data_IF_261739864189
#
_entry.id   IF_261739864189
#
_cell.length_a   1.000
_cell.length_b   1.000
_cell.length_c   1.000
_cell.angle_alpha   90.00
_cell.angle_beta   90.00
_cell.angle_gamma   90.00
#
_symmetry.space_group_name_H-M   'P 1'
#
loop_
_entity.id
_entity.type
_entity.pdbx_description
1 polymer ?
#
# COMPACT_ATOMS: atom_id res chain seq x y z
N UNK A 1 21.22 41.23 -3.28
CA UNK A 1 20.67 40.68 -4.64
C UNK A 1 21.09 39.63 -5.35
N UNK A 2 22.00 39.97 -5.75
CA UNK A 2 22.58 38.54 -6.91
C UNK A 2 22.73 37.62 -6.28
N UNK A 3 23.12 37.28 -5.22
CA UNK A 3 23.17 35.98 -4.49
C UNK A 3 22.20 35.31 -4.07
N UNK A 4 20.86 36.06 -4.18
CA UNK A 4 19.14 35.59 -4.21
C UNK A 4 18.57 35.11 -5.50
N UNK A 5 19.24 35.46 -6.37
CA UNK A 5 18.94 35.34 -7.83
C UNK A 5 19.86 34.17 -8.39
N UNK A 6 20.75 33.79 -8.25
CA UNK A 6 21.57 32.54 -7.98
C UNK A 6 21.03 31.56 -7.26
N UNK A 7 21.03 31.99 -5.59
CA UNK A 7 20.28 30.65 -5.02
C UNK A 7 18.83 30.23 -6.08
N UNK A 8 18.10 31.12 -6.14
CA UNK A 8 16.42 31.05 -6.63
C UNK A 8 16.98 30.10 -8.61
N UNK A 9 17.93 30.47 -8.81
CA UNK A 9 18.23 29.46 -10.45
C UNK A 9 18.77 27.82 -9.93
N UNK A 10 19.70 28.18 -9.09
CA UNK A 10 20.34 26.52 -8.49
C UNK A 10 19.47 26.07 -8.18
N UNK A 11 18.65 26.44 -7.27
CA UNK A 11 17.11 25.97 -6.38
C UNK A 11 16.40 25.64 -7.16
N UNK A 12 15.79 25.82 -8.41
CA UNK A 12 15.28 25.82 -9.67
C UNK A 12 15.45 24.87 -10.53
N UNK A 13 16.84 24.62 -10.78
CA UNK A 13 17.50 24.01 -11.50
C UNK A 13 17.93 22.16 -10.87
N UNK A 14 17.62 22.10 -10.02
CA UNK A 14 17.67 21.09 -8.77
C UNK A 14 16.08 20.89 -8.53
N UNK A 15 15.35 21.34 -8.70
CA UNK A 15 13.72 21.09 -8.54
C UNK A 15 13.62 20.54 -10.04
N UNK A 16 13.95 21.23 -11.31
CA UNK A 16 13.82 20.85 -12.58
C UNK A 16 14.63 19.34 -13.02
N UNK A 17 15.62 19.04 -12.84
CA UNK A 17 16.20 18.04 -12.43
C UNK A 17 15.52 16.59 -11.68
N UNK A 18 14.96 16.97 -10.21
CA UNK A 18 13.73 16.36 -10.18
C UNK A 18 12.74 15.79 -10.54
N UNK A 19 11.84 16.90 -11.29
CA UNK A 19 10.75 16.43 -12.37
C UNK A 19 11.38 15.66 -13.24
N UNK A 20 12.49 16.01 -13.92
CA UNK A 20 12.76 15.35 -15.47
C UNK A 20 13.34 13.81 -15.00
N UNK A 21 13.90 13.60 -13.33
CA UNK A 21 13.95 11.71 -12.80
C UNK A 21 12.61 11.70 -12.83
N UNK A 22 11.72 11.82 -12.41
CA UNK A 22 10.90 11.27 -11.81
C UNK A 22 10.10 10.72 -13.01
N UNK A 23 9.89 11.80 -14.21
CA UNK A 23 9.38 11.41 -15.32
C UNK A 23 10.07 10.49 -16.08
N UNK A 24 11.26 10.34 -16.29
CA UNK A 24 11.92 9.13 -16.69
C UNK A 24 11.72 7.74 -16.05
N UNK A 25 12.16 7.89 -14.97
CA UNK A 25 11.28 6.97 -13.73
C UNK A 25 10.07 5.89 -14.59
N UNK A 26 8.90 6.73 -14.32
CA UNK A 26 7.60 6.53 -14.76
C UNK A 26 6.88 6.55 -16.00
N UNK A 27 7.84 6.69 -16.88
CA UNK A 27 8.01 6.74 -18.40
C UNK A 27 8.39 5.06 -18.71
N UNK A 28 9.37 5.06 -17.83
CA UNK A 28 10.14 3.98 -18.29
C UNK A 28 9.06 2.64 -17.31
N UNK A 29 8.52 2.53 -16.28
CA UNK A 29 7.74 1.48 -15.45
C UNK A 29 6.84 1.07 -16.29
N UNK A 30 6.50 -0.09 -15.92
CA UNK A 30 5.03 -1.17 -16.50
C UNK A 30 4.35 -1.38 -15.42
N UNK A 31 3.08 -2.25 -16.39
CA UNK A 31 2.31 -2.83 -14.98
C UNK A 31 3.92 -3.84 -13.72
N UNK A 32 4.24 -4.38 -14.98
CA UNK A 32 5.42 -5.41 -14.19
C UNK A 32 6.68 -5.17 -13.18
N UNK A 33 6.49 -3.48 -12.96
CA UNK A 33 7.40 -2.96 -11.98
C UNK A 33 6.32 -2.85 -11.25
N UNK A 34 5.09 -2.98 -10.68
CA UNK A 34 3.87 -3.17 -9.24
C UNK A 34 4.31 -4.49 -9.29
N UNK A 35 4.51 -5.54 -9.98
CA UNK A 35 4.85 -7.05 -9.48
C UNK A 35 6.05 -7.85 -9.20
N UNK A 36 6.86 -6.66 -9.42
CA UNK A 36 8.21 -7.24 -9.06
C UNK A 36 8.67 -8.11 -8.01
N UNK A 37 7.46 -8.03 -7.14
CA UNK A 37 7.39 -8.81 -5.20
C UNK A 37 7.11 -9.82 -5.09
N UNK A 38 6.39 -10.30 -6.24
CA UNK A 38 5.18 -11.48 -5.99
C UNK A 38 5.84 -12.67 -5.91
N UNK A 39 4.86 -13.48 -4.74
CA UNK A 39 5.61 -15.37 -4.12
C UNK A 39 4.91 -15.71 -5.52
N UNK A 40 6.55 -16.79 -5.88
CA UNK A 40 6.11 -17.74 -6.94
C UNK A 40 5.81 -18.93 -6.31
N UNK A 41 4.87 -19.76 -6.99
CA UNK A 41 3.99 -20.70 -6.65
C UNK A 41 4.29 -22.09 -7.44
N UNK A 42 4.90 -23.01 -7.38
CA UNK A 42 5.16 -24.05 -7.94
C UNK A 42 3.67 -25.27 -7.91
N UNK A 43 3.22 -25.37 -8.89
CA UNK A 43 2.67 -26.77 -8.77
C UNK A 43 2.85 -28.02 -9.81
N UNK A 44 2.18 -29.10 -8.80
CA UNK A 44 2.70 -30.06 -10.01
C UNK A 44 1.75 -30.30 -11.61
N UNK A 45 1.60 -31.38 -11.91
CA UNK A 45 0.62 -31.78 -13.14
C UNK A 45 -1.06 -31.82 -12.81
N UNK A 46 -0.98 -32.32 -11.26
CA UNK A 46 -2.54 -32.13 -10.77
C UNK A 46 -3.00 -30.71 -10.22
N UNK A 47 -1.96 -29.87 -10.44
CA UNK A 47 -2.66 -28.59 -9.66
C UNK A 47 -2.38 -28.37 -8.44
N UNK A 48 -1.62 -29.65 -7.93
CA UNK A 48 -1.24 -29.43 -6.10
C UNK A 48 -0.23 -28.33 -6.34
N UNK A 49 -0.48 -27.65 -4.98
CA UNK A 49 0.77 -26.72 -5.02
C UNK A 49 1.96 -27.13 -4.00
N UNK A 50 3.06 -27.48 -4.59
CA UNK A 50 4.40 -27.92 -4.07
C UNK A 50 5.50 -27.17 -3.70
N UNK A 51 5.55 -26.09 -4.17
CA UNK A 51 6.65 -25.23 -3.29
C UNK A 51 6.27 -23.95 -3.34
N UNK A 52 6.57 -23.31 -2.62
CA UNK A 52 5.81 -21.45 -2.61
C UNK A 52 7.61 -21.01 -2.30
N UNK A 53 7.87 -20.07 -3.23
CA UNK A 53 8.97 -19.10 -3.29
C UNK A 53 8.58 -18.01 -2.78
N UNK A 54 8.72 -17.50 -1.83
CA UNK A 54 8.61 -16.37 -1.12
C UNK A 54 10.34 -15.85 -1.45
N UNK A 55 9.78 -14.64 -1.99
CA UNK A 55 10.72 -13.64 -2.38
C UNK A 55 11.21 -12.71 -0.94
N UNK A 56 11.83 -11.95 -0.86
CA UNK A 56 11.61 -10.85 0.43
C UNK A 56 10.43 -10.69 1.21
N UNK A 57 9.27 -10.65 0.41
CA UNK A 57 7.93 -10.46 0.40
C UNK A 57 6.90 -11.28 -0.05
N UNK A 58 6.01 -11.38 0.93
CA UNK A 58 4.88 -12.66 0.46
C UNK A 58 4.10 -12.08 -0.31
N UNK A 59 4.22 -11.62 -1.17
CA UNK A 59 3.05 -10.64 -2.38
C UNK A 59 2.34 -11.57 -2.86
N UNK A 60 0.57 -11.70 -2.96
CA UNK A 60 -0.01 -12.12 -4.09
C UNK A 60 -0.86 -11.50 -5.02
N UNK A 61 -0.52 -11.15 -6.22
CA UNK A 61 -1.30 -9.56 -6.62
C UNK A 61 -2.52 -10.08 -7.29
N UNK A 62 -3.59 -9.32 -6.66
CA UNK A 62 -5.25 -8.91 -7.52
C UNK A 62 -5.29 -8.18 -8.21
N UNK A 63 -6.03 -8.35 -9.08
CA UNK A 63 -6.05 -7.40 -10.22
C UNK A 63 -7.55 -6.61 -9.75
N UNK A 64 -7.65 -5.24 -10.01
CA UNK A 64 -8.62 -4.14 -9.45
C UNK A 64 -10.21 -4.53 -9.35
N UNK A 65 -10.44 -5.39 -10.39
CA UNK A 65 -11.86 -6.07 -10.14
C UNK A 65 -11.87 -7.27 -8.94
N UNK A 66 -11.26 -8.15 -8.57
CA UNK A 66 -10.63 -9.15 -7.23
C UNK A 66 -10.76 -8.10 -6.35
N UNK A 67 -10.34 -6.87 -6.47
CA UNK A 67 -10.01 -5.88 -4.86
C UNK A 67 -11.70 -5.76 -4.72
N UNK A 68 -12.23 -6.49 -3.00
CA UNK A 68 -13.29 -5.94 -2.14
C UNK A 68 -13.46 -4.35 -2.30
N UNK A 69 -14.86 -4.61 -2.39
CA UNK A 69 -15.18 -3.02 -2.31
C UNK A 69 -15.12 -2.17 -1.21
N UNK A 70 -15.48 -3.05 -0.27
CA UNK A 70 -14.69 -2.19 1.02
C UNK A 70 -13.61 -2.08 1.61
N UNK A 71 -12.89 -3.06 0.96
CA UNK A 71 -11.52 -2.45 1.20
C UNK A 71 -10.66 -1.23 0.81
N UNK A 72 -11.66 -1.21 -1.17
CA UNK A 72 -11.23 0.32 -1.48
C UNK A 72 -12.10 1.54 -0.80
N UNK A 73 -12.97 1.19 -0.58
CA UNK A 73 -14.05 2.40 0.36
C UNK A 73 -13.15 2.91 1.55
N UNK A 74 -12.90 1.64 2.53
CA UNK A 74 -11.99 1.76 3.60
C UNK A 74 -10.51 2.90 3.48
N UNK A 75 -9.83 2.31 1.88
CA UNK A 75 -8.64 3.06 2.41
C UNK A 75 -9.05 4.35 1.40
N UNK A 76 -9.60 4.49 0.78
CA UNK A 76 -10.06 6.03 -0.03
C UNK A 76 -10.41 6.87 0.86
N UNK A 77 -11.29 6.56 2.26
CA UNK A 77 -11.97 7.33 3.05
C UNK A 77 -11.37 7.60 4.09
N UNK A 78 -9.98 7.18 4.43
CA UNK A 78 -9.19 7.55 5.57
C UNK A 78 -7.79 8.04 4.53
N UNK A 79 -7.55 7.72 4.07
CA UNK A 79 -6.05 8.21 3.21
C UNK A 79 -5.95 9.14 1.93
N UNK A 80 -6.85 9.03 1.66
CA UNK A 80 -7.35 10.21 0.24
C UNK A 80 -8.70 10.49 -0.17
N UNK A 81 -9.62 10.61 0.56
CA UNK A 81 -11.23 11.14 0.22
C UNK A 81 -11.38 11.76 -1.23
N UNK A 82 -10.47 12.52 -1.77
CA UNK A 82 -10.82 13.48 -2.82
C UNK A 82 -10.07 12.64 -4.15
N UNK A 83 -9.70 11.41 -3.66
CA UNK A 83 -8.53 10.83 -4.99
C UNK A 83 -9.26 10.18 -6.29
N UNK A 84 -10.12 10.28 -6.27
CA UNK A 84 -11.27 10.52 -8.28
C UNK A 84 -11.16 12.04 -8.55
N UNK A 85 -10.72 12.67 -7.62
CA UNK A 85 -11.40 14.38 -8.15
C UNK A 85 -9.64 15.33 -8.22
N UNK A 86 -8.58 14.45 -7.83
CA UNK A 86 -6.69 15.02 -8.38
C UNK A 86 -6.84 14.44 -8.85
N UNK A 87 -5.07 14.99 -9.29
CA UNK A 87 -4.41 14.04 -10.73
C UNK A 87 -3.21 13.98 -9.99
N UNK A 88 -2.95 13.26 -8.96
CA UNK A 88 -1.84 12.83 -8.17
C UNK A 88 -1.37 13.89 -7.23
N UNK A 89 -1.66 14.89 -6.90
CA UNK A 89 -1.92 15.70 -5.74
C UNK A 89 -3.04 16.63 -5.31
N UNK A 90 -3.41 16.49 -3.86
CA UNK A 90 -4.51 16.64 -3.65
C UNK A 90 -4.42 18.09 -2.76
N UNK A 91 -4.15 19.29 -3.65
CA UNK A 91 -4.07 20.48 -3.08
C UNK A 91 -4.80 21.01 -2.36
N UNK A 92 -6.08 21.19 -2.01
CA UNK A 92 -7.08 20.84 -1.31
C UNK A 92 -6.91 20.66 0.50
N UNK A 93 -6.71 19.45 0.10
CA UNK A 93 -5.63 18.59 1.17
C UNK A 93 -4.77 18.69 1.86
N UNK A 94 -3.94 18.94 0.91
CA UNK A 94 -2.32 19.92 1.70
C UNK A 94 -2.93 21.34 2.15
N UNK A 95 -3.65 22.36 1.51
CA UNK A 95 -4.12 23.28 2.09
C UNK A 95 -4.34 23.59 3.62
N UNK A 96 -6.04 22.60 3.71
CA UNK A 96 -6.27 21.93 4.61
C UNK A 96 -5.30 21.32 6.38
N UNK A 97 -4.59 20.38 5.69
CA UNK A 97 -3.87 19.64 6.53
C UNK A 97 -2.50 21.04 7.25
N UNK A 98 -2.20 21.90 5.85
CA UNK A 98 -1.61 22.88 6.55
C UNK A 98 -2.47 23.77 7.77
N UNK A 99 -3.03 24.43 7.39
CA UNK A 99 -4.34 24.83 8.26
C UNK A 99 -4.68 24.45 9.64
N UNK A 100 -4.69 23.12 9.62
CA UNK A 100 -4.88 22.20 10.44
C UNK A 100 -3.43 22.18 11.50
N UNK A 101 -2.31 21.98 10.96
CA UNK A 101 -1.29 21.94 12.13
C UNK A 101 -1.36 23.35 12.22
N UNK A 102 -1.49 24.57 11.97
CA UNK A 102 -1.64 25.64 12.52
C UNK A 102 -2.44 25.81 13.71
N UNK A 103 -3.55 25.04 13.51
CA UNK A 103 -4.40 25.94 14.37
C UNK A 103 -4.29 24.33 15.45
N UNK A 104 -3.34 23.36 15.30
CA UNK A 104 -3.69 22.52 16.59
C UNK A 104 -1.98 22.63 17.33
N UNK A 105 -1.39 23.61 16.66
CA UNK A 105 -0.47 24.05 17.41
C UNK A 105 1.35 23.52 17.00
N UNK A 106 0.94 23.17 15.90
CA UNK A 106 1.90 21.98 15.45
C UNK A 106 1.55 20.40 15.45
N UNK A 107 0.97 20.13 15.68
CA UNK A 107 0.52 19.02 15.85
C UNK A 107 -0.09 18.27 14.37
N UNK A 108 0.33 17.21 13.74
CA UNK A 108 0.00 16.63 12.39
C UNK A 108 -1.30 15.97 13.33
N UNK A 109 -2.29 16.11 12.55
CA UNK A 109 -3.98 15.99 12.58
C UNK A 109 -4.64 15.01 11.64
N UNK A 110 -3.82 15.31 10.29
CA UNK A 110 -4.02 15.15 9.12
C UNK A 110 -2.97 14.63 8.10
N UNK A 111 -3.30 13.57 7.36
CA UNK A 111 -2.11 13.46 5.80
C UNK A 111 -2.41 13.98 4.76
N UNK A 112 -1.85 14.37 4.40
CA UNK A 112 -1.70 15.94 3.12
C UNK A 112 -1.60 15.03 2.23
N UNK A 113 -1.05 13.75 2.13
CA UNK A 113 -0.30 12.73 0.93
C UNK A 113 -1.58 12.04 0.17
N UNK A 114 -1.20 11.74 -0.84
CA UNK A 114 -2.56 11.30 -1.74
C UNK A 114 -2.04 9.78 -1.84
N UNK A 115 -2.91 8.69 -2.24
CA UNK A 115 -2.48 7.05 -2.25
C UNK A 115 -1.37 7.50 -3.47
N UNK A 116 -1.98 8.01 -4.41
CA UNK A 116 -0.47 7.80 -5.36
C UNK A 116 0.90 8.68 -5.50
N UNK A 117 0.77 9.38 -4.39
CA UNK A 117 2.25 9.76 -3.79
C UNK A 117 3.12 8.75 -2.44
N UNK A 118 2.06 7.96 -1.84
CA UNK A 118 1.94 6.76 -1.14
C UNK A 118 2.47 5.73 -2.08
N UNK A 119 1.96 5.57 -3.27
CA UNK A 119 2.69 4.24 -3.99
C UNK A 119 3.97 4.54 -4.67
N UNK A 120 3.89 5.92 -5.18
CA UNK A 120 5.56 6.60 -5.50
C UNK A 120 6.31 5.86 -4.82
N UNK A 121 5.97 6.90 -3.53
CA UNK A 121 7.12 6.46 -2.01
C UNK A 121 7.38 4.66 -2.05
N UNK A 122 6.30 4.26 -2.00
CA UNK A 122 6.85 2.48 -1.70
C UNK A 122 7.04 1.59 -3.26
N UNK A 123 7.05 2.10 -4.15
CA UNK A 123 7.98 1.50 -5.65
C UNK A 123 9.01 2.14 -5.94
N UNK A 124 9.04 3.27 -5.68
CA UNK A 124 10.07 3.90 -6.79
C UNK A 124 11.17 4.52 -6.01
N UNK A 125 10.83 4.84 -4.48
CA UNK A 125 11.93 5.70 -3.71
C UNK A 125 12.43 5.18 -2.17
N UNK A 126 13.38 5.27 -2.21
CA UNK A 126 14.04 4.84 -1.01
C UNK A 126 13.50 5.09 0.89
N UNK A 127 13.65 5.14 1.83
CA UNK A 127 12.84 5.37 3.14
C UNK A 127 13.97 6.67 3.62
N UNK A 128 14.72 7.18 3.21
CA UNK A 128 14.69 8.34 3.44
C UNK A 128 14.36 9.56 3.64
N UNK A 129 14.24 10.20 4.48
CA UNK A 129 13.22 11.28 5.36
C UNK A 129 14.14 12.89 4.71
N UNK A 130 14.21 12.99 2.95
CA UNK A 130 14.58 14.52 2.67
C UNK A 130 12.84 15.33 1.99
N UNK A 131 13.84 16.04 1.89
CA UNK A 131 12.72 17.50 1.04
C UNK A 131 12.91 16.94 -0.52
N UNK A 132 14.27 16.38 -1.14
CA UNK A 132 14.50 15.93 -2.40
C UNK A 132 13.87 15.19 -2.53
N UNK A 133 13.50 13.71 -1.70
CA UNK A 133 12.65 12.72 -2.07
C UNK A 133 11.15 12.78 -2.02
N UNK A 134 10.58 14.19 -1.19
CA UNK A 134 9.42 14.42 -1.02
C UNK A 134 8.95 14.79 -2.55
N UNK A 135 9.53 16.15 -3.21
CA UNK A 135 9.52 16.49 -3.84
C UNK A 135 9.55 15.57 -5.05
N UNK A 136 10.63 14.83 -5.78
CA UNK A 136 10.06 13.79 -6.39
C UNK A 136 8.96 12.83 -6.93
N UNK A 137 8.90 12.46 -5.36
CA UNK A 137 7.41 11.94 -4.67
C UNK A 137 5.75 12.45 -5.30
N UNK A 138 6.06 13.54 -5.39
CA UNK A 138 4.93 14.57 -5.60
C UNK A 138 5.07 14.89 -7.33
N UNK A 139 6.19 14.79 -8.21
CA UNK A 139 6.28 14.72 -9.46
C UNK A 139 5.53 13.74 -10.06
N UNK A 140 6.40 12.52 -9.34
CA UNK A 140 5.98 11.00 -9.88
C UNK A 140 4.38 11.04 -9.23
N UNK A 141 3.72 11.63 -8.34
CA UNK A 141 2.29 10.93 -8.55
C UNK A 141 1.86 11.40 -9.50
N UNK A 142 2.35 12.98 -10.17
CA UNK A 142 1.62 13.55 -10.99
C UNK A 142 1.50 12.74 -12.78
N UNK A 143 2.89 11.97 -12.54
CA UNK A 143 3.11 11.35 -13.85
C UNK A 143 2.62 10.08 -13.91
N UNK A 144 2.60 9.21 -12.96
CA UNK A 144 1.88 8.30 -12.57
C UNK A 144 0.23 7.94 -13.08
N UNK A 145 -0.86 9.57 -12.84
CA UNK A 145 -1.54 9.90 -12.63
C UNK A 145 -1.95 10.01 -14.38
N UNK A 146 -0.86 10.60 -15.00
CA UNK A 146 -0.88 10.72 -16.15
C UNK A 146 -0.62 9.53 -17.25
N UNK A 147 -0.41 8.55 -17.05
CA UNK A 147 -0.17 6.95 -17.36
C UNK A 147 -1.08 6.22 -16.74
N UNK A 148 -1.42 5.95 -16.01
CA UNK A 148 -2.37 5.01 -15.01
C UNK A 148 -3.70 5.47 -14.47
N UNK A 149 -4.80 4.79 -15.36
CA UNK A 149 -5.91 4.69 -14.48
C UNK A 149 -6.13 4.83 -13.23
N UNK A 150 -7.05 5.60 -12.50
CA UNK A 150 -7.15 5.59 -11.08
C UNK A 150 -7.65 3.86 -10.43
N UNK A 151 -8.05 2.86 -11.19
CA UNK A 151 -8.51 1.46 -10.80
C UNK A 151 -6.66 1.52 -10.96
N UNK A 152 -5.77 1.32 -11.83
CA UNK A 152 -4.81 0.30 -12.14
C UNK A 152 -4.21 0.95 -11.31
N UNK A 153 -3.91 2.23 -10.11
CA UNK A 153 -3.38 3.08 -9.14
C UNK A 153 -3.69 2.54 -7.87
N UNK A 154 -5.35 2.66 -8.10
CA UNK A 154 -5.85 1.59 -6.51
C UNK A 154 -5.27 0.19 -6.45
N UNK A 155 -5.39 -0.58 -7.95
CA UNK A 155 -4.53 -1.99 -8.07
C UNK A 155 -3.42 -2.19 -7.87
N UNK A 156 -2.32 -1.23 -7.60
CA UNK A 156 -0.99 -0.92 -7.63
C UNK A 156 -0.91 -0.65 -6.30
N UNK A 157 -1.35 0.02 -5.63
CA UNK A 157 -1.53 0.52 -4.08
C UNK A 157 -1.92 -0.93 -3.33
N UNK A 158 -2.96 -0.89 -3.33
CA UNK A 158 -3.28 -2.18 -2.53
C UNK A 158 -2.45 -3.84 -2.46
N UNK A 159 -1.64 -3.81 -3.67
CA UNK A 159 -0.81 -4.63 -3.53
C UNK A 159 0.40 -4.93 -3.28
N UNK A 160 0.78 -3.88 -3.23
CA UNK A 160 2.43 -3.24 -2.54
C UNK A 160 2.83 -2.69 -1.39
N UNK A 161 1.44 -1.90 -0.40
CA UNK A 161 1.64 -1.10 0.82
C UNK A 161 1.75 -2.63 1.79
N UNK A 162 2.60 -1.78 2.54
CA UNK A 162 2.91 -2.86 3.89
C UNK A 162 1.33 -2.70 5.29
N UNK A 163 1.37 -3.74 5.42
CA UNK A 163 0.43 -4.38 6.40
C UNK A 163 0.99 -4.52 7.59
N UNK A 164 1.77 -4.55 8.19
CA UNK A 164 3.08 -4.96 9.26
C UNK A 164 3.57 -6.44 9.14
N UNK A 165 4.06 -7.35 9.73
CA UNK A 165 4.17 -8.29 10.47
C UNK A 165 5.15 -9.16 9.13
N UNK A 166 5.84 -8.37 7.85
CA UNK A 166 5.94 -9.20 6.90
C UNK A 166 5.19 -8.76 5.22
N UNK A 167 3.48 -8.42 5.75
CA UNK A 167 2.95 -8.63 4.65
C UNK A 167 2.61 -7.78 3.96
N UNK A 168 2.77 -7.78 2.63
CA UNK A 168 3.10 -6.77 1.20
C UNK A 168 1.73 -7.14 0.48
N UNK A 169 0.59 -6.20 0.27
CA UNK A 169 -0.26 -6.11 -0.08
C UNK A 169 -1.67 -6.94 0.52
N UNK A 170 -2.45 -6.57 0.21
CA UNK A 170 -4.20 -6.85 0.90
C UNK A 170 -4.30 -8.35 1.24
N UNK A 171 -4.12 -9.20 -0.03
CA UNK A 171 -4.34 -10.64 0.10
C UNK A 171 -3.43 -11.01 0.94
N UNK A 172 -2.03 -10.74 1.02
CA UNK A 172 -1.01 -11.53 2.54
C UNK A 172 -1.57 -11.08 3.30
N UNK A 173 -1.85 -9.49 3.46
CA UNK A 173 -2.51 -8.91 5.00
C UNK A 173 -3.49 -9.84 5.59
N UNK A 174 -4.85 -10.15 4.39
CA UNK A 174 -5.69 -11.13 5.02
C UNK A 174 -5.45 -12.28 4.83
N UNK A 175 -4.77 -13.19 4.40
CA UNK A 175 -4.31 -14.44 4.71
C UNK A 175 -3.71 -14.53 5.47
N UNK A 176 -2.66 -13.94 5.92
CA UNK A 176 -1.65 -13.20 7.35
C UNK A 176 -2.58 -13.09 9.12
N UNK A 177 -3.92 -12.70 8.59
CA UNK A 177 -4.53 -11.74 9.99
C UNK A 177 -5.50 -12.88 9.73
N UNK A 178 -6.66 -13.03 8.67
CA UNK A 178 -7.47 -13.83 9.08
C UNK A 178 -7.65 -15.24 8.12
N UNK A 179 -6.86 -15.55 7.85
CA UNK A 179 -6.83 -16.93 7.19
C UNK A 179 -7.87 -17.12 6.15
N UNK A 180 -8.48 -15.96 5.41
CA UNK A 180 -9.03 -15.95 3.75
C UNK A 180 -8.60 -15.17 2.59
N UNK A 181 -8.99 -15.39 1.67
CA UNK A 181 -8.99 -14.27 0.94
C UNK A 181 -9.57 -13.01 1.08
N UNK A 182 -8.99 -12.06 0.68
CA UNK A 182 -9.01 -10.89 0.89
C UNK A 182 -10.65 -10.61 0.00
N UNK A 183 -11.18 -11.23 -0.81
CA UNK A 183 -12.36 -11.21 -1.39
C UNK A 183 -13.65 -11.57 -0.24
N UNK A 184 -12.91 -12.33 0.45
CA UNK A 184 -14.07 -12.70 1.48
C UNK A 184 -13.73 -11.91 3.04
N UNK A 185 -13.52 -10.94 3.24
CA UNK A 185 -13.03 -9.53 3.88
C UNK A 185 -14.26 -9.36 4.07
N UNK A 186 -14.92 -9.35 6.03
CA UNK A 186 -16.00 -8.25 6.33
C UNK A 186 -15.39 -6.89 5.99
N UNK A 187 -16.67 -5.95 5.82
CA UNK A 187 -16.69 -4.80 6.07
C UNK A 187 -15.57 -4.28 7.06
N UNK A 188 -15.67 -4.77 8.04
CA UNK A 188 -15.21 -4.59 9.95
C UNK A 188 -13.67 -4.99 9.57
N UNK A 189 -13.47 -5.99 9.02
CA UNK A 189 -12.57 -6.37 8.30
C UNK A 189 -11.52 -5.77 7.51
N UNK A 190 -11.66 -5.19 6.70
CA UNK A 190 -11.44 -4.48 5.43
C UNK A 190 -11.21 -3.29 6.21
N UNK A 191 -11.54 -2.33 6.86
CA UNK A 191 -11.53 -1.20 7.76
C UNK A 191 -10.55 -1.55 8.44
N UNK A 192 -10.17 -2.29 9.28
CA UNK A 192 -9.13 -3.32 10.12
C UNK A 192 -7.61 -3.48 9.52
N UNK A 193 -7.68 -3.11 8.40
CA UNK A 193 -6.66 -3.98 7.27
C UNK A 193 -6.04 -2.59 6.88
N UNK A 194 -7.13 -1.50 6.80
CA UNK A 194 -7.08 -0.35 6.36
C UNK A 194 -6.22 0.58 7.09
N UNK A 195 -6.54 0.12 8.62
CA UNK A 195 -5.88 0.91 9.70
C UNK A 195 -4.44 0.69 9.56
N UNK A 196 -4.11 -0.32 9.04
CA UNK A 196 -2.29 -0.35 9.94
C UNK A 196 -1.60 0.21 8.51
N UNK A 197 -1.53 0.29 7.67
CA UNK A 197 -0.26 1.21 6.32
C UNK A 197 0.12 2.62 6.98
N UNK A 198 -1.01 3.31 7.56
CA UNK A 198 -0.71 4.92 8.20
C UNK A 198 0.29 4.60 9.03
N UNK A 199 0.35 3.70 10.08
CA UNK A 199 1.46 3.59 11.23
C UNK A 199 1.41 2.39 11.46
N UNK A 200 2.27 1.53 10.86
CA UNK A 200 2.08 -0.15 10.82
C UNK A 200 2.53 -0.46 12.29
N UNK A 201 3.33 0.18 12.82
CA UNK A 201 4.05 -0.02 14.65
C UNK A 201 2.80 -0.14 15.57
N UNK A 202 2.31 1.34 15.17
CA UNK A 202 0.96 1.76 16.04
C UNK A 202 -0.11 0.89 16.20
N UNK A 203 -0.32 -0.20 14.76
CA UNK A 203 -1.59 -0.29 14.46
C UNK A 203 -1.43 -2.12 13.89
N UNK A 204 -0.30 -2.15 14.85
CA UNK A 204 0.29 -3.63 14.33
C UNK A 204 -0.61 -4.84 15.49
N UNK A 205 -1.92 -5.36 14.18
CA UNK A 205 -2.75 -6.15 14.74
C UNK A 205 -2.06 -7.04 15.90
N UNK A 206 -0.89 -7.17 16.33
CA UNK A 206 -0.45 -8.45 16.99
C UNK A 206 -0.33 -8.11 18.34
N UNK A 207 0.46 -6.86 18.18
CA UNK A 207 0.56 -5.98 19.50
C UNK A 207 0.04 -5.12 20.13
N UNK A 208 -0.75 -4.21 18.97
CA UNK A 208 -1.80 -2.97 19.64
C UNK A 208 -2.94 -3.81 18.82
N UNK A 209 -3.72 -4.22 18.86
CA UNK A 209 -4.56 -4.56 18.53
C UNK A 209 -5.81 -3.60 18.89
N UNK A 210 -5.86 -3.40 19.99
CA UNK A 210 -6.86 -2.10 20.35
C UNK A 210 -7.03 -0.89 19.67
N UNK A 211 -5.92 -0.41 19.70
CA UNK A 211 -5.21 0.62 18.66
C UNK A 211 -5.70 0.57 17.37
N UNK A 212 -5.50 -0.93 16.92
CA UNK A 212 -6.31 -0.70 14.98
C UNK A 212 -7.69 -1.00 15.17
N UNK A 213 -8.63 -1.72 16.47
CA UNK A 213 -9.48 -1.77 16.43
C UNK A 213 -10.01 -0.03 16.66
N UNK A 214 -9.88 0.70 17.29
CA UNK A 214 -9.87 2.17 17.50
C UNK A 214 -9.78 2.80 16.34
N UNK A 215 -9.11 2.71 15.42
CA UNK A 215 -8.71 3.65 14.00
C UNK A 215 -9.64 2.58 13.16
N UNK A 216 -9.82 1.26 12.83
CA UNK A 216 -11.05 0.52 12.52
C UNK A 216 -12.08 1.20 12.85
N UNK A 217 -12.42 1.77 13.70
CA UNK A 217 -14.12 2.15 13.98
C UNK A 217 -14.24 4.10 13.79
N UNK A 218 -13.20 4.57 13.66
CA UNK A 218 -13.00 5.55 12.79
C UNK A 218 -12.95 5.40 11.51
N UNK A 219 -12.21 5.12 10.69
CA UNK A 219 -12.90 4.52 9.34
C UNK A 219 -13.93 4.13 9.13
N UNK A 220 -14.96 3.13 9.85
CA UNK A 220 -16.11 2.74 8.95
C UNK A 220 -17.07 4.38 9.47
N UNK A 221 -16.31 4.86 10.65
CA UNK A 221 -17.49 5.96 10.88
C UNK A 221 -17.06 7.09 9.38
N UNK A 222 -15.76 7.62 9.10
CA UNK A 222 -15.37 8.04 7.68
C UNK A 222 -15.95 7.82 6.52
N UNK A 223 -16.30 6.32 6.62
CA UNK A 223 -16.91 5.59 5.49
C UNK A 223 -18.28 5.91 5.44
N UNK A 224 -19.24 6.03 6.43
CA UNK A 224 -20.65 6.14 6.70
C UNK A 224 -20.58 8.15 6.31
N UNK A 225 -19.86 8.75 7.43
CA UNK A 225 -20.20 10.26 7.05
C UNK A 225 -19.91 10.68 5.51
N UNK A 226 -18.88 9.92 4.70
CA UNK A 226 -18.71 10.16 3.75
C UNK A 226 -19.96 9.10 2.47
N UNK A 227 -21.03 8.93 3.24
CA UNK A 227 -22.14 7.82 2.21
C UNK A 227 -21.45 6.68 1.09
N UNK A 228 -20.34 6.36 2.01
CA UNK A 228 -19.67 4.98 1.54
C UNK A 228 -20.75 3.56 1.89
N UNK A 229 -20.71 4.19 2.60
CA UNK A 229 -21.92 2.93 3.17
C UNK A 229 -23.28 3.45 4.24
N UNK A 230 -24.18 2.37 4.27
CA UNK A 230 -25.27 3.17 4.74
C UNK A 230 -25.13 2.85 6.00
N UNK A 231 -25.81 3.01 6.65
CA UNK A 231 -25.88 3.16 8.54
C UNK A 231 -26.05 1.42 9.03
N UNK A 232 -27.11 0.92 8.52
CA UNK A 232 -27.15 -0.39 8.81
C UNK A 232 -25.85 -1.24 8.55
N UNK A 233 -25.37 -0.83 7.83
CA UNK A 233 -23.95 -1.56 7.06
C UNK A 233 -22.81 -1.09 8.32
N UNK A 234 -22.78 0.45 8.68
CA UNK A 234 -21.86 0.91 9.46
C UNK A 234 -22.28 0.23 11.12
N UNK A 235 -23.18 0.30 11.51
CA UNK A 235 -23.72 -0.24 12.93
C UNK A 235 -23.40 -2.11 13.03
N UNK A 236 -23.83 -2.55 12.03
CA UNK A 236 -23.33 -4.20 11.97
C UNK A 236 -21.75 -4.28 11.91
N UNK A 237 -21.01 -3.75 11.20
CA UNK A 237 -19.42 -3.44 11.13
C UNK A 237 -18.88 -3.18 12.31
N UNK A 238 -19.22 -2.43 13.05
CA UNK A 238 -18.89 -1.33 14.17
C UNK A 238 -18.66 -2.73 15.12
N UNK A 239 -19.98 -3.38 15.46
CA UNK A 239 -20.14 -4.16 16.31
C UNK A 239 -19.59 -5.94 16.33
N UNK A 240 -19.19 -5.79 14.93
CA UNK A 240 -18.34 -6.94 14.58
C UNK A 240 -17.43 -7.02 15.55
N UNK A 241 -17.17 -8.66 15.90
CA UNK A 241 -15.58 -8.65 16.73
C UNK A 241 -14.73 -9.29 15.58
N UNK A 242 -13.39 -8.70 15.86
CA UNK A 242 -12.61 -9.01 15.30
C UNK A 242 -11.70 -9.94 15.59
N UNK A 243 -11.45 -11.08 14.91
CA UNK A 243 -10.70 -12.46 15.34
C UNK A 243 -9.48 -12.26 14.82
N UNK A 244 -8.21 -11.71 15.09
CA UNK A 244 -6.66 -11.94 14.51
C UNK A 244 -6.58 -13.57 14.67
N UNK A 245 -5.87 -14.11 13.97
CA UNK A 245 -5.33 -15.01 13.82
C UNK A 245 -3.88 -15.11 14.23
N UNK A 246 -3.19 -16.11 15.26
CA UNK A 246 -2.02 -16.09 15.56
C UNK A 246 -0.86 -16.13 14.24
N UNK A 247 0.36 -15.63 14.29
CA UNK A 247 1.25 -16.37 13.49
C UNK A 247 1.12 -17.45 13.34
N UNK A 248 1.61 -18.18 11.49
CA UNK A 248 1.51 -19.38 11.79
C UNK A 248 3.04 -19.57 12.37
N UNK A 249 3.41 -20.08 12.99
CA UNK A 249 4.88 -21.52 13.59
C UNK A 249 4.95 -21.66 12.31
N UNK A 250 6.24 -21.11 11.36
CA UNK A 250 6.57 -21.74 10.36
C UNK A 250 6.97 -22.86 11.17
N UNK A 251 6.39 -23.99 10.43
CA UNK A 251 7.02 -25.63 11.03
C UNK A 251 7.82 -25.13 9.65
N UNK A 252 9.25 -25.71 10.58
CA UNK A 252 10.42 -25.56 9.88
C UNK A 252 10.36 -27.09 9.77
N UNK A 253 9.56 -27.02 8.17
CA UNK A 253 9.68 -28.40 7.26
C UNK A 253 11.01 -28.75 7.15
N UNK A 254 11.71 -30.05 8.04
CA UNK A 254 12.56 -30.52 7.95
C UNK A 254 12.94 -30.49 6.00
N UNK A 255 13.53 -29.93 5.36
CA UNK A 255 13.93 -29.75 3.89
C UNK A 255 14.53 -30.60 3.63
N UNK A 256 13.09 -31.64 2.80
CA UNK A 256 13.24 -32.83 2.28
C UNK A 256 14.69 -32.44 0.99
N UNK A 257 15.82 -33.03 1.58
CA UNK A 257 17.08 -32.93 0.96
C UNK A 257 16.30 -33.02 -1.20
N UNK A 258 15.84 -34.63 -1.23
CA UNK A 258 15.00 -34.54 -2.65
C UNK A 258 13.97 -33.19 -3.31
N UNK A 259 13.53 -32.20 -2.70
CA UNK A 259 12.69 -31.04 -2.96
C UNK A 259 14.12 -30.19 -3.20
N UNK A 260 14.87 -29.87 -2.13
CA UNK A 260 15.93 -29.05 -2.50
C UNK A 260 17.16 -29.38 -3.56
N UNK A 261 16.67 -30.64 -4.17
CA UNK A 261 17.73 -30.61 -5.27
C UNK A 261 16.81 -30.54 -6.58
N UNK A 262 15.82 -30.93 -6.54
CA UNK A 262 14.45 -30.80 -7.96
C UNK A 262 14.63 -29.13 -7.87
N UNK A 263 14.08 -28.48 -6.96
CA UNK A 263 14.65 -27.10 -7.14
C UNK A 263 15.49 -26.44 -7.47
N UNK A 264 17.23 -27.02 -7.21
CA UNK A 264 18.53 -26.55 -7.16
C UNK A 264 18.56 -26.56 -8.99
N UNK A 265 18.24 -28.22 -9.62
CA UNK A 265 18.42 -28.48 -10.90
C UNK A 265 16.98 -27.96 -11.56
N UNK A 266 15.73 -28.05 -11.40
CA UNK A 266 14.97 -26.27 -11.83
C UNK A 266 15.65 -25.11 -12.24
N UNK A 267 15.54 -24.30 -10.91
CA UNK A 267 16.65 -23.41 -11.40
C UNK A 267 17.98 -22.80 -12.18
N UNK A 268 18.60 -24.04 -12.28
CA UNK A 268 19.80 -24.42 -13.15
C UNK A 268 19.79 -24.39 -14.46
N UNK A 269 18.42 -25.12 -14.75
CA UNK A 269 17.69 -24.61 -16.28
C UNK A 269 17.45 -24.00 -16.80
N UNK A 270 16.39 -23.25 -15.92
CA UNK A 270 15.82 -21.66 -16.45
C UNK A 270 16.60 -21.03 -16.42
N UNK A 271 17.79 -21.10 -15.47
CA UNK A 271 18.77 -19.73 -15.74
C UNK A 271 19.72 -19.97 -17.00
N UNK A 272 19.66 -21.11 -17.70
CA UNK A 272 20.76 -21.51 -18.75
C UNK A 272 19.74 -20.64 -20.30
N UNK A 273 18.87 -20.51 -19.78
CA UNK A 273 17.95 -20.08 -21.04
C UNK A 273 17.80 -18.19 -20.71
#
# INVERSE_FOLDING_TARGET
>A
LLLVVIGWFTFGAKVMKLRSEAKKLVAQSSEDTFKASQTSIVYDTNGKQLLKFKGEKDVYYLKYKELPVYVIAAVISVEDKNFYKHSGVDYKGISRAAVSYVVHKGRITQGGSTLTQQLAKTVFLNRQKTWKRKVKEIFMAVELEKKYSKEQILEFYLNNVYYANGYYGIQAASQGYFRKDAKNLTMSEAAFLSAIPNNPTIYDPRTNKENTIKRRNKILKDMYEQKLIRKDQYEEAINEEIKVKNAQKSKTEKKNYVETYVIHCATKEIMKQ
#
